data_IF_325523412785
#
_entry.id   IF_325523412785
#
_cell.length_a   1.000
_cell.length_b   1.000
_cell.length_c   1.000
_cell.angle_alpha   90.00
_cell.angle_beta   90.00
_cell.angle_gamma   90.00
#
_symmetry.space_group_name_H-M   'P 1'
#
loop_
_entity.id
_entity.type
_entity.pdbx_description
1 polymer ?
#
# COMPACT_ATOMS: atom_id res chain seq x y z
N UNK A 1 -35.06 25.29 -22.91
CA UNK A 1 -33.80 25.62 -23.66
C UNK A 1 -32.95 25.44 -23.13
N UNK A 2 -31.93 24.49 -23.85
CA UNK A 2 -31.03 23.72 -23.83
C UNK A 2 -29.82 24.40 -23.72
N UNK A 3 -29.29 24.33 -22.29
CA UNK A 3 -27.65 25.05 -21.91
C UNK A 3 -27.08 23.69 -21.48
N UNK A 4 -26.00 23.35 -22.45
CA UNK A 4 -25.01 21.92 -22.22
C UNK A 4 -24.15 22.33 -21.54
N UNK A 5 -24.41 21.11 -20.54
CA UNK A 5 -23.16 20.60 -19.81
C UNK A 5 -22.24 19.84 -20.37
N UNK A 6 -21.16 20.54 -20.88
CA UNK A 6 -19.92 20.24 -21.03
C UNK A 6 -19.08 18.54 -20.19
N UNK A 7 -19.67 17.51 -21.03
CA UNK A 7 -18.73 16.41 -20.89
C UNK A 7 -16.75 16.53 -20.49
N UNK A 8 -16.49 16.75 -19.48
CA UNK A 8 -15.04 17.01 -19.19
C UNK A 8 -14.19 15.99 -19.82
N UNK A 9 -14.24 15.61 -20.40
CA UNK A 9 -12.67 14.87 -21.16
C UNK A 9 -11.76 15.10 -20.09
N UNK A 10 -11.38 13.70 -19.60
CA UNK A 10 -10.05 13.76 -18.59
C UNK A 10 -8.82 14.22 -19.26
N UNK A 11 -7.94 14.92 -19.42
CA UNK A 11 -7.02 15.14 -19.57
C UNK A 11 -5.83 13.62 -20.34
N UNK A 12 -5.67 13.69 -21.54
CA UNK A 12 -5.00 12.77 -22.11
C UNK A 12 -3.32 12.73 -21.78
N UNK A 13 -2.94 12.20 -21.05
CA UNK A 13 -1.63 12.02 -20.35
C UNK A 13 -1.40 10.59 -19.44
N UNK A 14 -0.97 9.54 -19.84
CA UNK A 14 -1.16 7.94 -18.74
C UNK A 14 -2.46 6.91 -19.35
N UNK A 15 -2.17 6.76 -20.22
CA UNK A 15 -3.02 5.33 -20.25
C UNK A 15 -2.54 4.16 -19.32
N UNK A 16 -3.42 3.98 -19.10
CA UNK A 16 -3.16 2.77 -17.61
C UNK A 16 -2.95 2.03 -18.28
N UNK A 17 -1.58 1.37 -18.07
CA UNK A 17 -0.92 0.22 -18.08
C UNK A 17 -1.51 -1.18 -18.04
N UNK A 18 -2.89 -0.77 -18.10
CA UNK A 18 -3.91 -2.12 -18.25
C UNK A 18 -4.73 -2.41 -19.34
N UNK A 19 -3.92 -2.17 -20.44
CA UNK A 19 -4.46 -2.19 -21.86
C UNK A 19 -3.13 -3.25 -22.87
N UNK A 20 -2.52 -3.65 -22.37
CA UNK A 20 -1.70 -4.69 -23.25
C UNK A 20 -0.81 -5.89 -22.48
N UNK A 21 -2.14 -6.55 -21.65
CA UNK A 21 -2.04 -7.72 -21.14
C UNK A 21 -3.25 -8.37 -20.44
N UNK A 22 -4.16 -8.94 -20.78
CA UNK A 22 -5.60 -9.24 -20.42
C UNK A 22 -5.80 -9.98 -18.73
N UNK A 23 -4.47 -9.97 -18.14
CA UNK A 23 -4.40 -9.91 -16.54
C UNK A 23 -3.76 -8.76 -16.00
N UNK A 24 -4.96 -8.69 -14.67
CA UNK A 24 -4.95 -7.82 -13.64
C UNK A 24 -3.27 -8.14 -12.81
N UNK A 25 -2.78 -7.55 -12.32
CA UNK A 25 -1.43 -7.51 -11.20
C UNK A 25 -2.08 -8.46 -9.95
N UNK A 26 -3.06 -8.57 -9.77
CA UNK A 26 -3.50 -9.61 -8.86
C UNK A 26 -3.54 -10.89 -9.35
N UNK A 27 -4.53 -11.14 -10.56
CA UNK A 27 -4.36 -12.47 -11.61
C UNK A 27 -2.50 -12.81 -11.92
N UNK A 28 -1.85 -11.72 -12.23
CA UNK A 28 -0.62 -12.39 -12.08
C UNK A 28 0.05 -12.99 -11.21
N UNK A 29 -0.03 -12.61 -10.29
CA UNK A 29 0.28 -12.92 -8.96
C UNK A 29 -0.29 -14.32 -8.73
N UNK A 30 -1.68 -14.25 -8.82
CA UNK A 30 -2.45 -16.22 -8.46
C UNK A 30 -1.60 -16.91 -9.42
N UNK A 31 -1.58 -16.23 -10.84
CA UNK A 31 -1.27 -17.47 -11.86
C UNK A 31 0.14 -17.92 -11.43
N UNK A 32 1.42 -17.25 -10.74
CA UNK A 32 2.69 -17.83 -10.17
C UNK A 32 2.21 -18.43 -8.90
N UNK A 33 1.63 -18.10 -7.86
CA UNK A 33 1.15 -19.13 -6.95
C UNK A 33 0.49 -20.13 -7.78
N UNK A 34 0.19 -20.51 -9.11
CA UNK A 34 -0.70 -21.78 -9.52
C UNK A 34 0.52 -22.66 -9.91
N UNK A 35 1.55 -22.12 -9.82
CA UNK A 35 3.12 -22.30 -10.95
C UNK A 35 2.33 -22.23 -12.69
N UNK A 36 1.77 -21.32 -13.28
CA UNK A 36 1.66 -20.64 -14.55
C UNK A 36 1.96 -19.37 -14.86
N UNK A 37 2.92 -19.36 -15.97
CA UNK A 37 3.43 -18.03 -16.25
C UNK A 37 2.56 -17.02 -16.19
N UNK A 38 2.57 -15.70 -15.83
CA UNK A 38 1.93 -14.61 -16.38
C UNK A 38 2.11 -13.90 -17.62
N UNK A 39 1.23 -13.24 -18.17
CA UNK A 39 1.38 -12.07 -19.67
C UNK A 39 2.75 -11.36 -19.60
N UNK A 40 2.90 -10.90 -18.04
CA UNK A 40 3.95 -9.99 -17.86
C UNK A 40 4.60 -9.84 -16.55
N UNK A 41 6.05 -9.59 -15.83
CA UNK A 41 5.97 -9.68 -14.71
C UNK A 41 5.50 -8.88 -13.87
N UNK A 42 4.89 -9.05 -12.46
CA UNK A 42 3.57 -8.41 -11.79
C UNK A 42 4.65 -7.02 -11.39
N UNK A 43 3.63 -6.19 -11.41
CA UNK A 43 4.61 -4.80 -10.88
C UNK A 43 3.75 -4.71 -9.48
N UNK A 44 4.85 -4.36 -8.48
CA UNK A 44 4.60 -4.29 -7.28
C UNK A 44 5.78 -3.17 -6.80
N UNK A 45 5.21 -2.39 -7.22
CA UNK A 45 7.01 -1.07 -6.37
C UNK A 45 6.69 -0.87 -5.08
N UNK A 46 7.64 -0.23 -4.38
CA UNK A 46 7.50 0.43 -3.40
C UNK A 46 7.38 1.89 -3.77
N UNK A 47 5.95 1.98 -3.72
CA UNK A 47 5.46 3.64 -3.95
C UNK A 47 5.37 4.09 -3.05
N UNK A 48 5.03 3.43 -0.95
CA UNK A 48 4.74 4.48 -0.43
C UNK A 48 6.11 5.56 -0.37
N UNK A 49 7.46 5.05 -0.60
CA UNK A 49 8.46 6.28 -0.58
C UNK A 49 8.09 7.60 -1.40
N UNK A 50 7.74 7.36 -2.32
CA UNK A 50 6.99 8.58 -3.40
C UNK A 50 6.41 8.81 -3.03
N UNK A 51 5.04 8.34 -2.24
CA UNK A 51 4.15 8.78 -1.94
C UNK A 51 4.28 9.47 -0.52
N UNK A 52 5.44 9.03 0.13
CA UNK A 52 5.06 9.69 1.58
C UNK A 52 6.32 11.40 1.60
N UNK A 53 7.06 11.09 0.14
CA UNK A 53 7.95 12.61 -0.33
C UNK A 53 6.25 13.36 -0.74
N UNK A 54 5.67 12.96 -1.82
CA UNK A 54 4.72 13.86 -2.00
C UNK A 54 3.75 14.48 -0.92
N UNK A 55 3.48 13.66 -0.09
CA UNK A 55 2.22 14.06 0.91
C UNK A 55 3.27 14.88 1.57
N UNK A 56 4.59 14.84 2.35
CA UNK A 56 5.84 15.93 2.98
C UNK A 56 6.09 17.54 1.99
N UNK A 57 6.08 17.15 0.82
CA UNK A 57 6.36 18.15 0.12
C UNK A 57 4.76 19.04 -0.30
N UNK A 58 3.91 18.07 -0.31
CA UNK A 58 2.39 18.87 -0.97
C UNK A 58 2.29 19.55 -2.48
N UNK A 59 3.28 18.30 -3.19
CA UNK A 59 3.61 17.98 -4.45
C UNK A 59 2.46 17.12 -5.12
N UNK A 60 1.65 16.68 -4.35
CA UNK A 60 1.00 15.91 -4.71
C UNK A 60 0.02 15.86 -5.82
N UNK A 61 0.02 14.71 -7.17
CA UNK A 61 -1.38 15.19 -8.51
C UNK A 61 -2.25 15.46 -7.81
N UNK A 62 -2.99 16.75 -8.90
CA UNK A 62 -4.20 16.99 -8.58
C UNK A 62 -5.24 15.80 -8.45
N UNK A 63 -4.99 14.90 -9.71
CA UNK A 63 -6.06 13.50 -9.50
C UNK A 63 -5.81 12.83 -8.27
N UNK A 64 -4.81 13.09 -7.18
CA UNK A 64 -4.98 11.91 -6.28
C UNK A 64 -4.49 12.70 -4.91
N UNK A 65 -4.74 14.18 -5.12
CA UNK A 65 -5.10 14.77 -3.86
C UNK A 65 -5.87 14.45 -2.87
N UNK A 66 -5.53 14.15 -1.76
CA UNK A 66 -6.45 13.38 -0.71
C UNK A 66 -6.69 11.81 -0.55
N UNK A 67 -5.96 11.18 -1.13
CA UNK A 67 -5.80 9.58 -1.66
C UNK A 67 -4.79 9.07 -0.48
N UNK A 68 -5.53 8.41 0.04
CA UNK A 68 -4.83 7.40 0.54
C UNK A 68 -3.46 6.40 -0.08
N UNK A 69 -2.34 5.81 0.78
CA UNK A 69 -1.65 4.97 -0.20
C UNK A 69 -2.24 3.91 -0.74
N UNK A 70 -3.35 3.56 -0.44
CA UNK A 70 -4.16 2.36 -0.60
C UNK A 70 -4.79 2.12 -1.88
N UNK A 71 -5.51 3.74 -1.97
CA UNK A 71 -6.73 4.22 -3.09
C UNK A 71 -5.33 5.07 -4.14
N UNK A 72 -4.38 4.92 -4.07
CA UNK A 72 -3.35 5.16 -5.28
C UNK A 72 -2.61 3.27 -5.72
N UNK A 73 -2.49 2.89 -4.82
CA UNK A 73 -1.84 1.57 -5.25
C UNK A 73 -3.21 1.16 -6.63
N UNK A 74 -4.37 1.41 -5.95
CA UNK A 74 -5.69 1.03 -6.36
C UNK A 74 -5.72 1.12 -7.91
N UNK A 75 -5.89 2.79 -8.04
CA UNK A 75 -5.56 3.72 -8.91
C UNK A 75 -5.11 3.18 -10.38
N UNK A 76 -3.80 3.04 -9.89
CA UNK A 76 -2.81 2.73 -10.95
C UNK A 76 -2.77 1.49 -11.21
N UNK A 77 -3.70 0.31 -10.74
CA UNK A 77 -3.34 -0.94 -10.81
C UNK A 77 -2.44 -1.35 -10.38
N UNK A 78 -1.83 -1.50 -9.70
CA UNK A 78 -0.81 -1.63 -9.29
C UNK A 78 -0.49 -2.58 -7.92
N UNK A 79 0.38 -3.73 -7.86
CA UNK A 79 0.38 -4.28 -6.02
C UNK A 79 0.97 -3.66 -5.53
N UNK A 80 0.33 -4.12 -4.30
CA UNK A 80 0.62 -3.77 -2.88
C UNK A 80 2.17 -4.73 -2.31
N UNK A 81 2.99 -4.52 -1.81
CA UNK A 81 4.15 -5.33 -1.90
C UNK A 81 3.90 -5.66 -0.35
N UNK A 82 2.65 -5.94 0.72
CA UNK A 82 2.39 -6.42 1.74
C UNK A 82 3.94 -5.63 2.76
N UNK A 83 4.70 -4.75 2.90
CA UNK A 83 5.73 -4.76 3.43
C UNK A 83 4.92 -4.11 4.96
N UNK A 84 3.71 -4.09 5.61
CA UNK A 84 3.53 -3.68 6.55
C UNK A 84 2.39 -4.40 6.85
N UNK A 85 1.93 -5.64 6.09
CA UNK A 85 1.33 -7.29 6.50
C UNK A 85 1.54 -7.89 7.80
N UNK A 86 0.61 -8.07 8.46
CA UNK A 86 0.99 -8.82 9.86
C UNK A 86 0.24 -10.27 9.13
N UNK A 87 1.26 -11.08 9.07
CA UNK A 87 0.96 -12.87 8.37
C UNK A 87 1.06 -13.53 9.42
N UNK A 88 1.19 -13.08 10.99
CA UNK A 88 1.05 -13.93 11.77
C UNK A 88 0.93 -12.77 13.19
N UNK A 89 0.43 -13.30 14.27
CA UNK A 89 0.57 -13.18 15.50
C UNK A 89 1.08 -13.70 16.45
N UNK A 90 1.91 -13.13 17.26
CA UNK A 90 2.29 -13.40 18.30
C UNK A 90 1.88 -13.43 19.56
N UNK A 91 1.66 -15.08 20.54
CA UNK A 91 1.38 -15.16 21.24
C UNK A 91 1.92 -15.58 22.70
N UNK A 92 1.92 -14.70 23.56
CA UNK A 92 3.36 -15.15 24.53
C UNK A 92 2.32 -15.31 26.11
N UNK A 93 1.46 -16.60 26.65
CA UNK A 93 1.03 -16.87 27.64
C UNK A 93 1.57 -16.00 29.01
N UNK A 94 1.39 -15.65 30.04
CA UNK A 94 2.00 -15.29 30.93
C UNK A 94 2.83 -14.00 30.77
N UNK A 95 2.74 -13.85 29.49
CA UNK A 95 4.21 -12.02 29.50
C UNK A 95 3.31 -11.44 28.75
N UNK A 96 3.19 -9.92 29.83
CA UNK A 96 2.64 -8.65 29.33
C UNK A 96 3.45 -7.86 28.69
N UNK A 97 3.61 -7.39 27.24
CA UNK A 97 4.44 -6.52 26.75
C UNK A 97 3.88 -4.94 26.64
N UNK A 98 4.38 -4.00 27.19
CA UNK A 98 4.04 -3.00 27.23
C UNK A 98 5.15 -2.05 26.30
N UNK A 99 4.30 -1.06 25.15
CA UNK A 99 5.24 -0.41 24.91
C UNK A 99 5.17 1.19 25.21
N UNK A 100 6.38 1.49 25.68
CA UNK A 100 6.14 2.94 26.30
C UNK A 100 6.79 3.55 24.94
N UNK A 101 5.95 4.64 24.84
CA UNK A 101 6.66 6.03 23.39
C UNK A 101 6.78 6.85 23.91
N UNK A 102 8.65 7.48 24.04
CA UNK A 102 8.53 8.56 24.75
C UNK A 102 9.01 9.40 23.55
N UNK A 103 8.51 10.39 22.52
CA UNK A 103 9.27 11.22 21.74
C UNK A 103 9.72 10.52 20.43
N UNK A 104 10.97 10.30 20.42
CA UNK A 104 12.26 8.98 19.80
C UNK A 104 12.38 7.87 20.17
N UNK A 105 12.54 8.04 21.49
CA UNK A 105 12.49 6.73 22.40
C UNK A 105 11.09 5.32 22.25
N UNK A 106 11.62 4.62 22.31
CA UNK A 106 10.66 3.74 22.48
C UNK A 106 11.13 2.07 23.28
N UNK A 107 10.54 2.12 24.73
CA UNK A 107 11.02 0.91 25.38
C UNK A 107 10.00 -0.18 25.14
N UNK A 108 10.32 -1.06 25.09
CA UNK A 108 9.55 -2.50 25.07
C UNK A 108 9.76 -3.22 26.51
N UNK A 109 8.48 -2.87 27.70
CA UNK A 109 8.62 -3.97 28.51
C UNK A 109 7.92 -5.37 28.26
N UNK A 110 8.71 -6.04 29.09
CA UNK A 110 8.25 -7.77 29.04
C UNK A 110 8.21 -8.12 30.52
N UNK A 111 6.95 -8.01 30.91
CA UNK A 111 6.56 -8.17 32.07
C UNK A 111 6.66 -10.20 32.60
N UNK A 112 6.96 -10.89 33.01
CA UNK A 112 6.91 -12.37 33.27
C UNK A 112 6.81 -12.71 34.11
N UNK A 113 6.36 -14.00 34.88
CA UNK A 113 6.17 -14.41 36.30
C UNK A 113 7.66 -14.24 36.43
N UNK A 114 8.46 -14.33 35.94
CA UNK A 114 9.99 -14.34 37.04
C UNK A 114 10.62 -12.88 36.95
N UNK A 115 9.98 -11.91 36.59
CA UNK A 115 10.41 -10.54 36.21
C UNK A 115 10.42 -9.92 35.10
N UNK A 116 10.86 -8.56 34.95
CA UNK A 116 10.11 -7.77 34.38
C UNK A 116 12.37 -7.35 33.37
N UNK A 117 11.69 -7.72 31.84
CA UNK A 117 13.10 -7.14 31.12
C UNK A 117 12.41 -5.69 29.99
N UNK A 118 13.71 -4.93 30.33
CA UNK A 118 13.57 -3.27 28.99
C UNK A 118 14.02 -3.74 27.98
#
# INVERSE_FOLDING_TARGET
>A
MATAEGTKTAPAGITPAGAMGTMTNRQRVLAIMDRKSPDWVPWIPRLEIWYTARVKTGTMPPEYQGYSLRQLEQAMGIGNPARRGRIYKVERPGVETIVHRNGRESVLEHRTPLGSVY
#
